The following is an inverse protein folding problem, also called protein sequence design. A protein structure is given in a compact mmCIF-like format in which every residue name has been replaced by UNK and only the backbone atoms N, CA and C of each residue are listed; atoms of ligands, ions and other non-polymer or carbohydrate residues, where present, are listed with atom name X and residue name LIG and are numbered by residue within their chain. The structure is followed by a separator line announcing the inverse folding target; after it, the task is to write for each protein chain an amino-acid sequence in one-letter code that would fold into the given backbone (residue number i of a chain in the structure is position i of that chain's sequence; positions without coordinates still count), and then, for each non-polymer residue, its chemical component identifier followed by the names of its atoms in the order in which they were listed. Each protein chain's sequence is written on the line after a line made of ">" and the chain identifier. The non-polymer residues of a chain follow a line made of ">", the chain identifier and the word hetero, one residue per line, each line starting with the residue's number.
data_IF_427359953695
#
_entry.id   IF_427359953695
#
_cell.length_a   1.000
_cell.length_b   1.000
_cell.length_c   1.000
_cell.angle_alpha   90.00
_cell.angle_beta   90.00
_cell.angle_gamma   90.00
#
_symmetry.space_group_name_H-M   'P 1'
#
loop_
_entity.id
_entity.type
_entity.pdbx_description
1 polymer ?
#
# COMPACT_ATOMS: atom_id res chain seq x y z
N UNK A 1 9.61 -7.36 2.45
CA UNK A 1 8.86 -6.72 1.47
C UNK A 1 7.82 -5.90 2.81
N UNK A 2 7.53 -4.55 2.71
CA UNK A 2 6.66 -4.00 3.35
C UNK A 2 4.84 -3.48 3.00
N UNK A 3 4.18 -3.64 3.83
CA UNK A 3 2.49 -3.58 3.44
C UNK A 3 2.51 -2.12 4.14
N UNK A 4 1.69 -1.28 3.39
CA UNK A 4 1.10 0.44 4.39
C UNK A 4 0.00 0.21 3.70
N UNK A 5 -1.21 0.50 4.98
CA UNK A 5 -2.43 0.51 4.93
C UNK A 5 -3.98 1.18 5.71
N UNK A 6 -4.36 1.82 5.23
CA UNK A 6 -5.11 2.46 6.36
C UNK A 6 -6.41 1.87 6.76
N UNK A 7 -7.37 1.48 7.65
CA UNK A 7 -8.42 0.82 7.99
C UNK A 7 -9.49 1.25 9.00
N UNK A 8 -10.54 1.61 8.62
CA UNK A 8 -11.27 1.94 9.84
C UNK A 8 -12.38 0.77 10.64
N UNK A 9 -12.99 1.08 11.58
CA UNK A 9 -13.81 0.58 12.54
C UNK A 9 -14.47 -0.83 11.60
N UNK A 10 -14.95 -1.02 11.10
CA UNK A 10 -15.42 -1.99 9.66
C UNK A 10 -14.48 -2.50 8.79
N UNK A 11 -13.76 -2.60 9.26
CA UNK A 11 -12.68 -2.82 8.43
C UNK A 11 -12.52 -2.95 7.24
N UNK A 12 -12.95 -1.59 7.12
CA UNK A 12 -13.28 -0.97 5.17
C UNK A 12 -11.76 -0.30 5.27
N UNK A 13 -11.42 -0.22 3.71
CA UNK A 13 -10.11 0.27 3.34
C UNK A 13 -10.84 0.91 1.79
N UNK A 14 -11.82 0.70 1.58
CA UNK A 14 -11.72 1.62 0.49
C UNK A 14 -13.11 1.57 -0.41
N UNK A 15 -14.38 2.23 -1.02
CA UNK A 15 -15.26 2.58 -1.32
C UNK A 15 -15.13 3.06 -2.63
N UNK A 16 -15.55 2.36 -3.82
CA UNK A 16 -15.53 2.95 -5.08
C UNK A 16 -14.36 3.20 -5.51
N UNK A 17 -13.26 2.75 -5.75
CA UNK A 17 -12.09 2.95 -5.65
C UNK A 17 -11.39 4.44 -5.35
N UNK A 18 -11.82 4.35 -3.97
CA UNK A 18 -11.79 5.99 -3.32
C UNK A 18 -11.22 5.27 -1.66
N UNK A 19 -11.00 6.21 -0.97
CA UNK A 19 -10.75 6.36 0.59
C UNK A 19 -12.17 7.10 1.04
N UNK A 20 -12.75 6.31 1.52
CA UNK A 20 -13.76 6.67 2.30
C UNK A 20 -13.88 7.83 3.26
N UNK A 21 -12.71 8.06 4.29
CA UNK A 21 -12.27 9.19 4.76
C UNK A 21 -11.39 10.02 4.55
N UNK A 22 -11.06 11.46 5.08
CA UNK A 22 -10.24 12.23 4.92
C UNK A 22 -9.52 12.64 6.28
N UNK A 23 -7.62 12.22 6.27
CA UNK A 23 -7.49 12.33 7.03
C UNK A 23 -5.82 12.94 6.58
N UNK A 24 -5.73 13.97 6.16
CA UNK A 24 -4.45 14.50 5.58
C UNK A 24 -2.61 13.84 6.71
N UNK A 25 -2.96 14.04 7.51
CA UNK A 25 -2.03 13.29 8.40
C UNK A 25 -1.46 11.57 7.71
N UNK A 26 -2.36 11.19 8.06
CA UNK A 26 -2.08 9.55 7.11
C UNK A 26 -1.62 10.16 5.65
N UNK A 27 -2.26 10.72 4.82
CA UNK A 27 -1.67 10.69 3.48
C UNK A 27 -0.06 11.56 3.73
N UNK A 28 0.06 12.77 4.61
CA UNK A 28 1.46 12.94 4.69
C UNK A 28 2.85 11.41 5.14
N UNK A 29 1.88 10.69 5.90
CA UNK A 29 2.85 9.76 6.68
C UNK A 29 2.65 8.72 5.31
N UNK A 30 2.02 8.31 4.80
CA UNK A 30 2.11 7.38 3.54
C UNK A 30 3.22 7.89 2.54
N UNK A 31 3.52 9.59 2.38
CA UNK A 31 4.45 10.34 1.43
C UNK A 31 5.51 9.60 2.02
N UNK A 32 5.77 9.92 3.24
CA UNK A 32 6.97 10.11 3.99
C UNK A 32 7.68 8.71 4.46
N UNK A 33 6.46 7.72 3.85
CA UNK A 33 7.22 6.23 4.40
C UNK A 33 7.73 5.80 2.70
N UNK A 34 7.07 5.86 1.63
CA UNK A 34 7.04 5.42 0.70
C UNK A 34 8.15 6.29 -0.50
N UNK A 35 8.26 8.06 -0.02
CA UNK A 35 8.96 8.26 -0.45
C UNK A 35 10.99 8.20 -1.01
N UNK A 36 10.86 7.72 -2.30
CA UNK A 36 11.78 7.89 -2.51
C UNK A 36 12.33 5.91 -2.65
N UNK A 37 11.13 5.14 -2.84
CA UNK A 37 10.92 3.71 -2.61
C UNK A 37 9.89 3.59 -3.94
N UNK A 38 9.99 1.99 -3.58
CA UNK A 38 9.14 1.13 -4.95
C UNK A 38 8.39 0.59 -3.74
N UNK A 39 6.94 1.76 -4.49
CA UNK A 39 5.41 0.80 -4.69
C UNK A 39 4.68 -0.08 -5.96
N UNK A 40 4.14 -1.16 -4.53
CA UNK A 40 3.33 -2.12 -5.69
C UNK A 40 2.02 -2.22 -5.37
N UNK A 41 1.05 -1.78 -7.00
CA UNK A 41 -0.31 -1.85 -6.85
C UNK A 41 -1.26 -2.43 -7.68
N UNK A 42 -2.18 -2.32 -7.52
CA UNK A 42 -2.63 -2.70 -8.63
C UNK A 42 -3.49 -1.74 -9.40
N UNK A 43 -3.87 -2.44 -10.78
CA UNK A 43 -4.50 -1.61 -11.93
C UNK A 43 -5.54 -0.26 -11.48
N UNK A 44 -6.37 -1.07 -10.36
CA UNK A 44 -7.44 -0.42 -9.55
C UNK A 44 -7.32 0.98 -8.96
N UNK A 45 -6.11 0.74 -8.43
CA UNK A 45 -5.75 1.82 -7.45
C UNK A 45 -5.01 2.67 -7.75
N UNK A 46 -3.99 2.52 -9.32
CA UNK A 46 -3.36 3.05 -10.08
C UNK A 46 -4.63 3.83 -10.64
N UNK A 47 -5.36 3.58 -11.35
CA UNK A 47 -6.70 3.84 -11.58
C UNK A 47 -7.18 5.15 -11.05
N UNK A 48 -6.98 5.39 -9.64
CA UNK A 48 -7.64 6.03 -8.44
C UNK A 48 -6.71 7.07 -8.68
N UNK A 49 -5.44 7.21 -8.88
CA UNK A 49 -4.67 8.57 -8.64
C UNK A 49 -4.68 9.11 -9.74
N UNK A 50 -5.74 10.92 -9.67
CA UNK A 50 -5.74 11.64 -10.47
C UNK A 50 -4.82 12.27 -11.42
N UNK A 51 -3.74 12.01 -11.17
CA UNK A 51 -2.21 12.56 -11.79
C UNK A 51 -1.44 11.54 -12.10
N UNK A 52 -1.78 10.48 -12.24
CA UNK A 52 -1.25 9.73 -13.05
C UNK A 52 -0.20 9.17 -11.68
N UNK A 53 1.36 8.29 -11.99
CA UNK A 53 1.84 7.75 -11.04
C UNK A 53 2.63 8.67 -10.02
N UNK A 54 2.59 8.41 -8.72
CA UNK A 54 3.10 9.36 -7.45
C UNK A 54 4.46 9.36 -7.77
N UNK A 55 4.82 10.66 -7.91
CA UNK A 55 6.16 11.11 -7.86
C UNK A 55 7.26 10.52 -6.67
N UNK A 56 8.36 10.55 -7.35
CA UNK A 56 9.51 10.07 -6.57
C UNK A 56 9.37 9.03 -6.17
N UNK A 57 8.59 8.15 -6.48
CA UNK A 57 8.80 6.51 -6.04
C UNK A 57 8.68 6.05 -7.31
N UNK A 58 9.25 4.50 -7.32
CA UNK A 58 8.64 3.71 -8.59
C UNK A 58 8.02 3.06 -8.18
N UNK A 59 6.97 3.41 -9.50
CA UNK A 59 5.46 2.49 -9.38
C UNK A 59 5.61 1.28 -10.46
N UNK A 60 5.02 0.60 -9.72
CA UNK A 60 5.20 -0.84 -9.97
C UNK A 60 3.32 -1.46 -9.75
N UNK A 61 2.79 -1.32 -11.18
CA UNK A 61 1.22 -1.98 -11.34
C UNK A 61 0.86 -3.13 -11.94
N UNK A 62 0.54 -3.88 -10.78
CA UNK A 62 0.62 -5.49 -11.49
C UNK A 62 -1.05 -5.64 -11.98
N UNK A 63 -1.16 -5.89 -13.48
CA UNK A 63 -2.09 -6.75 -13.90
C UNK A 63 -1.64 -7.60 -14.69
N UNK A 64 -2.71 -8.23 -14.99
CA UNK A 64 -2.93 -9.69 -16.41
C UNK A 64 -2.71 -8.97 -17.29
N UNK A 65 -3.01 -7.80 -17.66
CA UNK A 65 -2.85 -7.21 -19.17
C UNK A 65 -1.86 -5.79 -19.45
N UNK A 66 -0.85 -6.48 -18.97
CA UNK A 66 0.67 -5.78 -18.70
C UNK A 66 1.16 -5.29 -20.00
N UNK A 67 0.80 -6.08 -20.89
CA UNK A 67 1.10 -5.47 -22.45
C UNK A 67 0.41 -4.38 -22.91
N UNK A 68 -1.06 -4.26 -22.60
CA UNK A 68 -2.03 -3.47 -22.88
C UNK A 68 -1.82 -1.64 -22.38
N UNK A 69 -0.81 -1.69 -21.26
CA UNK A 69 -0.54 -0.79 -20.80
C UNK A 69 0.90 0.15 -20.90
N UNK A 70 1.35 -0.80 -21.52
CA UNK A 70 2.84 -0.47 -21.70
C UNK A 70 3.19 0.90 -22.38
N UNK A 71 2.60 1.26 -22.82
CA UNK A 71 2.59 2.75 -23.77
C UNK A 71 2.48 3.88 -22.51
N UNK A 72 1.94 3.55 -21.72
CA UNK A 72 2.37 4.60 -20.26
C UNK A 72 3.63 4.61 -20.12
N UNK A 73 4.09 3.13 -19.66
CA UNK A 73 5.54 3.83 -19.42
C UNK A 73 6.70 4.15 -20.23
N UNK A 74 6.66 4.72 -21.75
CA UNK A 74 6.77 5.37 -22.23
C UNK A 74 6.76 6.79 -21.88
N UNK A 75 5.37 7.30 -21.34
CA UNK A 75 5.00 8.60 -20.60
C UNK A 75 5.43 9.01 -19.34
N UNK A 76 6.42 8.32 -18.73
CA UNK A 76 6.36 8.30 -17.38
C UNK A 76 7.92 7.27 -17.21
N UNK A 77 8.97 7.45 -16.59
CA UNK A 77 10.13 7.13 -16.50
C UNK A 77 9.92 6.54 -14.99
N UNK A 78 8.98 6.41 -14.24
CA UNK A 78 9.09 5.12 -13.08
C UNK A 78 7.76 5.00 -12.67
N UNK A 79 7.20 5.00 -13.57
CA UNK A 79 5.63 3.82 -13.66
C UNK A 79 6.33 2.10 -14.66
N UNK A 80 6.30 1.54 -14.13
CA UNK A 80 6.55 -0.13 -14.66
C UNK A 80 4.86 -0.89 -14.86
N UNK A 81 4.15 -1.41 -15.56
CA UNK A 81 3.40 -2.65 -15.79
C UNK A 81 3.51 -3.63 -15.68
N UNK A 82 3.43 -4.54 -15.05
CA UNK A 82 3.75 -6.23 -14.94
C UNK A 82 2.36 -6.87 -14.55
N UNK A 83 3.07 -8.44 -14.74
CA UNK A 83 1.97 -9.31 -14.62
C UNK A 83 3.21 -9.87 -13.17
N UNK A 84 2.34 -10.81 -11.95
CA UNK A 84 2.90 -11.08 -11.27
C UNK A 84 3.97 -12.42 -11.07
N UNK A 85 3.85 -12.76 -12.46
CA UNK A 85 4.85 -13.56 -12.63
C UNK A 85 6.31 -12.81 -12.92
N UNK A 86 6.39 -11.38 -13.19
CA UNK A 86 7.49 -11.15 -13.67
C UNK A 86 7.91 -9.87 -12.46
N UNK A 87 7.14 -9.86 -11.38
CA UNK A 87 7.52 -9.33 -10.42
C UNK A 87 9.10 -9.69 -9.13
N UNK A 88 9.05 -10.71 -9.38
CA UNK A 88 10.12 -11.13 -8.39
C UNK A 88 11.53 -11.07 -9.81
N UNK A 89 11.48 -11.04 -10.66
CA UNK A 89 12.79 -10.55 -11.66
C UNK A 89 12.76 -9.25 -11.81
N UNK A 90 11.68 -8.30 -11.70
CA UNK A 90 11.56 -6.89 -11.47
C UNK A 90 11.99 -6.04 -10.39
N UNK A 91 11.80 -6.79 -8.92
CA UNK A 91 12.17 -6.62 -7.80
C UNK A 91 14.00 -6.50 -7.79
N UNK A 92 14.18 -7.88 -8.18
CA UNK A 92 15.61 -8.39 -8.36
C UNK A 92 16.38 -7.28 -8.92
N UNK A 93 16.32 -6.88 -10.39
CA UNK A 93 16.79 -6.10 -11.03
C UNK A 93 17.35 -4.48 -10.33
N UNK A 94 16.13 -3.98 -9.91
CA UNK A 94 15.55 -2.69 -8.98
C UNK A 94 16.50 -2.88 -7.90
N UNK A 95 16.38 -3.82 -7.37
CA UNK A 95 17.00 -4.17 -5.95
C UNK A 95 18.70 -4.11 -6.35
N UNK A 96 19.33 -4.53 -7.63
CA UNK A 96 20.54 -4.50 -7.96
C UNK A 96 20.84 -3.29 -8.26
N UNK A 97 20.51 -2.48 -9.03
CA UNK A 97 20.82 -1.00 -9.26
C UNK A 97 20.91 -0.18 -8.03
N UNK A 98 19.68 -0.33 -7.20
CA UNK A 98 19.44 0.81 -5.96
C UNK A 98 18.77 -0.24 -5.27
N UNK A 99 20.07 -0.67 -4.32
CA UNK A 99 20.26 -1.81 -3.17
C UNK A 99 19.29 -1.26 -1.74
N UNK A 100 19.37 0.43 -1.95
CA UNK A 100 18.86 0.95 -0.39
C UNK A 100 17.37 1.38 -0.77
N UNK A 101 16.45 1.33 -1.67
CA UNK A 101 15.12 1.00 -1.75
C UNK A 101 14.67 -0.08 -1.09
N UNK A 102 13.57 0.71 -0.44
CA UNK A 102 12.48 -0.60 0.02
C UNK A 102 11.27 -0.96 -0.75
N UNK A 103 10.38 -1.76 -0.45
CA UNK A 103 9.70 -1.95 -1.21
C UNK A 103 8.13 -2.15 -0.60
N UNK A 104 6.99 -1.51 -0.67
CA UNK A 104 5.68 -1.32 -0.11
C UNK A 104 5.14 -1.57 -0.83
N UNK A 105 3.97 -2.30 -0.32
CA UNK A 105 2.39 -3.11 -1.15
C UNK A 105 1.64 -1.99 -0.34
N UNK A 106 0.72 -1.04 -1.37
CA UNK A 106 -0.47 0.22 -1.55
C UNK A 106 -1.17 -0.23 -1.83
N UNK A 107 -2.06 -1.49 -2.11
CA UNK A 107 -3.37 -2.05 -2.20
C UNK A 107 -3.65 -2.58 -3.41
N UNK A 108 -4.74 -2.51 -4.24
CA UNK A 108 -6.03 -2.85 -3.13
C UNK A 108 -5.84 -4.58 -2.70
N UNK A 109 -7.02 -4.71 -2.00
CA UNK A 109 -6.95 -6.10 -1.23
C UNK A 109 -6.80 -7.13 -2.57
N UNK A 110 -6.65 -7.53 -3.34
CA UNK A 110 -6.38 -8.52 -4.16
C UNK A 110 -4.91 -8.49 -3.62
N UNK A 111 -3.85 -7.63 -4.33
CA UNK A 111 -2.56 -7.38 -4.24
C UNK A 111 -1.80 -7.46 -2.90
N UNK A 112 -2.66 -7.20 -1.62
CA UNK A 112 -2.18 -7.64 -0.66
C UNK A 112 -2.52 -8.60 -0.37
N UNK A 113 -4.05 -9.88 -0.25
CA UNK A 113 -3.67 -10.97 -0.69
C UNK A 113 -2.35 -11.49 -1.10
N UNK A 114 -2.73 -11.18 -2.36
CA UNK A 114 -0.98 -12.24 -3.10
C UNK A 114 0.22 -11.64 -2.86
N UNK A 115 0.49 -10.72 -2.05
CA UNK A 115 1.98 -10.47 -1.83
C UNK A 115 1.79 -10.39 -0.06
N UNK A 116 0.68 -10.89 0.62
CA UNK A 116 0.67 -11.39 2.43
C UNK A 116 2.00 -12.02 2.44
N UNK A 117 2.17 -13.09 1.83
CA UNK A 117 3.40 -14.40 2.20
C UNK A 117 5.07 -13.61 2.20
N UNK A 118 4.78 -12.64 1.00
CA UNK A 118 6.27 -11.65 1.19
C UNK A 118 6.61 -10.54 2.05
N UNK A 119 5.23 -10.34 2.53
CA UNK A 119 5.62 -9.21 3.64
C UNK A 119 6.05 -9.36 5.31
N UNK A 120 7.60 -8.57 5.46
CA UNK A 120 8.29 -9.18 7.12
C UNK A 120 7.45 -7.54 7.89
N UNK A 121 6.67 -6.87 7.01
CA UNK A 121 6.60 -5.49 8.31
C UNK A 121 5.11 -5.06 7.41
N UNK A 122 4.32 -4.78 8.16
CA UNK A 122 2.89 -4.18 7.77
C UNK A 122 2.43 -3.14 8.59
N UNK A 123 2.56 -1.60 8.22
CA UNK A 123 1.94 -0.86 8.75
C UNK A 123 0.87 -0.28 8.30
N UNK A 124 0.13 -0.20 9.57
CA UNK A 124 -1.50 0.12 9.91
C UNK A 124 -1.70 1.34 10.46
N UNK A 125 -2.76 2.13 9.47
CA UNK A 125 -3.47 3.43 10.24
C UNK A 125 -4.82 2.70 10.68
N UNK A 126 -5.12 3.00 11.93
CA UNK A 126 -6.51 3.01 12.34
C UNK A 126 -7.64 4.39 12.19
N UNK A 127 -8.09 4.05 11.82
CA UNK A 127 -9.15 5.18 11.17
C UNK A 127 -10.51 5.13 12.02
N UNK A 128 -10.27 6.35 13.06
CA UNK A 128 -11.81 6.24 13.78
C UNK A 128 -13.03 6.43 12.78
N UNK A 129 -13.53 5.79 11.87
CA UNK A 129 -14.59 5.74 10.90
C UNK A 129 -15.46 4.99 11.16
N UNK A 130 -16.66 5.27 10.62
CA UNK A 130 -17.31 3.60 10.62
C UNK A 130 -18.33 3.84 8.89
N UNK A 131 -17.73 4.34 8.48
CA UNK A 131 -18.11 4.27 6.69
C UNK A 131 -17.95 3.02 6.53
N UNK A 132 -19.02 2.81 5.40
CA UNK A 132 -18.59 1.66 4.23
C UNK A 132 -17.94 1.79 3.65
N UNK A 133 -17.39 0.49 3.04
CA UNK A 133 -17.15 0.56 1.86
C UNK A 133 -17.15 -1.14 0.81
N UNK A 134 -16.67 -1.35 -0.04
CA UNK A 134 -16.43 -2.44 -0.90
C UNK A 134 -15.22 -3.17 -0.57
N UNK A 135 -14.18 -2.40 -0.13
CA UNK A 135 -12.71 -2.97 0.09
C UNK A 135 -12.61 -3.14 1.55
N UNK A 136 -12.46 -4.83 1.55
CA UNK A 136 -12.10 -5.07 3.27
C UNK A 136 -10.49 -5.23 3.31
N UNK A 137 -9.65 -4.66 4.84
CA UNK A 137 -8.66 -4.89 5.23
C UNK A 137 -8.24 -6.21 5.28
N UNK A 138 -7.27 -7.47 4.31
CA UNK A 138 -6.71 -8.44 4.53
C UNK A 138 -6.03 -9.14 5.68
N UNK A 139 -5.45 -7.55 6.25
CA UNK A 139 -4.79 -8.00 7.57
C UNK A 139 -5.52 -7.97 8.65
N UNK A 140 -6.26 -8.39 9.42
CA UNK A 140 -6.35 -8.81 10.76
C UNK A 140 -5.88 -8.97 12.05
N UNK A 141 -6.29 -8.80 12.88
CA UNK A 141 -5.35 -9.10 14.00
C UNK A 141 -5.20 -10.36 14.40
N UNK A 142 -6.13 -11.32 14.11
CA UNK A 142 -5.83 -12.44 13.61
C UNK A 142 -5.20 -13.74 12.97
N UNK A 143 -5.47 -13.39 11.43
CA UNK A 143 -4.48 -13.08 10.75
C UNK A 143 -3.01 -12.98 10.62
N UNK A 144 -2.96 -11.65 11.35
CA UNK A 144 -1.41 -11.37 11.98
C UNK A 144 -0.43 -12.24 12.63
N UNK A 145 -1.48 -12.18 14.11
CA UNK A 145 -1.10 -12.68 15.02
C UNK A 145 -0.90 -14.69 14.25
N UNK A 146 -2.02 -15.38 14.00
CA UNK A 146 -1.45 -16.75 13.46
C UNK A 146 -0.21 -16.55 12.32
N UNK A 147 -0.17 -15.95 11.36
CA UNK A 147 1.14 -15.76 10.90
C UNK A 147 2.53 -15.38 11.52
N UNK A 148 2.70 -15.25 12.77
CA UNK A 148 3.65 -14.70 13.58
C UNK A 148 4.09 -13.11 13.65
N UNK A 149 3.02 -12.23 13.48
CA UNK A 149 3.34 -10.92 13.33
C UNK A 149 2.74 -10.38 14.84
N UNK A 150 4.11 -9.55 15.56
CA UNK A 150 3.79 -8.47 17.05
C UNK A 150 4.43 -7.16 16.51
N UNK A 151 3.48 -6.56 17.26
CA UNK A 151 3.51 -5.03 16.98
C UNK A 151 4.83 -4.87 17.78
N UNK A 152 5.41 -3.94 17.25
CA UNK A 152 7.01 -3.61 16.86
C UNK A 152 6.68 -2.06 17.47
N UNK A 153 5.93 -1.22 16.82
CA UNK A 153 5.62 0.17 17.04
C UNK A 153 4.30 0.50 17.26
N UNK A 154 3.72 1.25 17.97
CA UNK A 154 2.56 2.15 17.89
C UNK A 154 2.50 3.58 18.77
N UNK A 155 2.29 4.58 17.88
CA UNK A 155 2.16 5.89 18.12
C UNK A 155 1.17 6.10 19.24
N UNK A 156 0.92 7.06 19.70
CA UNK A 156 -0.66 7.70 20.42
C UNK A 156 -1.48 8.17 19.20
N UNK A 157 -2.66 7.94 20.05
CA UNK A 157 -3.79 8.26 19.70
C UNK A 157 -4.07 9.65 19.26
N UNK A 158 -4.38 10.37 17.60
CA UNK A 158 -3.89 11.42 17.02
C UNK A 158 -5.65 11.42 16.63
N UNK A 159 -5.57 13.21 16.77
CA UNK A 159 -7.07 13.65 16.18
C UNK A 159 -6.13 14.12 14.87
N UNK A 160 -7.27 14.16 13.57
CA UNK A 160 -6.77 14.98 12.56
C UNK A 160 -7.34 16.60 12.65
N UNK A 161 -7.02 17.25 11.66
CA UNK A 161 -7.43 18.64 11.73
C UNK A 161 -8.90 18.14 11.06
N UNK A 162 -10.22 17.23 10.80
CA UNK A 162 -11.05 16.68 10.46
C UNK A 162 -11.70 16.41 11.60
N UNK A 163 -10.75 16.67 12.81
CA UNK A 163 -11.70 15.52 13.91
C UNK A 163 -11.80 13.86 14.36
N UNK A 164 -10.85 13.58 12.93
CA UNK A 164 -11.86 12.09 12.92
C UNK A 164 -10.15 11.67 13.98
N UNK A 165 -9.83 10.48 14.59
CA UNK A 165 -8.77 10.20 15.18
C UNK A 165 -7.94 9.27 14.83
N UNK A 166 -7.11 9.22 15.12
CA UNK A 166 -5.68 7.76 13.97
C UNK A 166 -5.17 7.33 14.85
N UNK A 167 -4.86 6.20 14.83
CA UNK A 167 -3.25 5.69 15.54
C UNK A 167 -2.72 4.64 13.63
N UNK A 168 -1.02 4.67 14.49
CA UNK A 168 0.16 4.33 13.78
C UNK A 168 0.19 2.97 14.45
N UNK A 169 0.31 1.87 13.57
CA UNK A 169 0.65 0.29 14.18
C UNK A 169 1.87 -0.04 13.14
N UNK A 170 2.88 -0.64 13.62
CA UNK A 170 3.67 -1.55 12.76
C UNK A 170 3.54 -2.92 13.24
N UNK A 171 3.13 -3.44 12.55
CA UNK A 171 3.15 -5.12 12.96
C UNK A 171 4.57 -5.54 12.25
N UNK A 172 5.97 -6.39 12.80
CA UNK A 172 6.78 -6.93 12.52
C UNK A 172 6.52 -8.63 12.20
N UNK A 173 7.36 -9.57 11.77
CA UNK A 173 7.01 -10.58 11.62
C UNK A 173 8.41 -11.16 11.95
N UNK A 174 8.24 -12.06 13.71
CA UNK A 174 8.90 -12.96 14.19
C UNK A 174 10.02 -14.03 13.33
#
# INVERSE_FOLDING_TARGET
>A
MEAIIAVNKKNIIGANNKIPWHVPEDLQYFRQKTQGHIIIMGRKTFESFPKGPLPKRINIVLTRESDKYKHLEQQYSNLLFRNIDELTVTLQKLNEEEPNKKTFVIGGTQIYEQLFSECTRIHITRIESEEGGDAENPFTEERLKTNLFSISEQSDVKSSKNNITFQHITYEKC
#
